data_IF_618950273639
#
_entry.id   IF_618950273639
#
_cell.length_a   1.000
_cell.length_b   1.000
_cell.length_c   1.000
_cell.angle_alpha   90.00
_cell.angle_beta   90.00
_cell.angle_gamma   90.00
#
_symmetry.space_group_name_H-M   'P 1'
#
loop_
_entity.id
_entity.type
_entity.pdbx_description
1 polymer ?
#
# COMPACT_ATOMS: atom_id res chain seq x y z
N UNK A 1 -41.11 71.93 -41.33
CA UNK A 1 -41.30 70.81 -40.96
C UNK A 1 -40.34 69.87 -40.04
N UNK A 2 -40.10 69.86 -39.17
CA UNK A 2 -38.74 69.05 -38.85
C UNK A 2 -39.52 67.60 -38.51
N UNK A 3 -38.33 66.98 -38.90
CA UNK A 3 -38.23 65.13 -39.07
C UNK A 3 -37.90 64.79 -38.18
N UNK A 4 -38.59 64.33 -36.67
CA UNK A 4 -37.68 63.23 -35.54
C UNK A 4 -37.27 62.19 -36.55
N UNK A 5 -35.86 61.76 -35.93
CA UNK A 5 -35.10 60.65 -36.39
C UNK A 5 -35.38 59.93 -35.04
N UNK A 6 -35.78 59.29 -34.78
CA UNK A 6 -36.34 57.82 -33.89
C UNK A 6 -34.74 57.18 -34.20
N UNK A 7 -33.40 57.26 -33.84
CA UNK A 7 -32.50 56.44 -33.61
C UNK A 7 -32.75 55.64 -32.49
N UNK A 8 -33.99 54.13 -32.51
CA UNK A 8 -33.62 53.19 -31.72
C UNK A 8 -32.77 52.36 -32.13
N UNK A 9 -31.34 52.83 -31.89
CA UNK A 9 -29.99 52.12 -31.80
C UNK A 9 -30.32 50.99 -30.76
N UNK A 10 -30.94 49.65 -30.77
CA UNK A 10 -30.55 48.18 -30.14
C UNK A 10 -29.24 48.14 -29.95
N UNK A 11 -28.87 48.13 -28.77
CA UNK A 11 -27.35 47.68 -28.43
C UNK A 11 -27.53 46.53 -28.35
N UNK A 12 -27.12 45.69 -29.79
CA UNK A 12 -27.08 44.49 -29.83
C UNK A 12 -26.07 44.11 -28.87
N UNK A 13 -26.39 43.00 -28.26
CA UNK A 13 -25.16 42.58 -27.96
C UNK A 13 -24.25 41.93 -28.59
N UNK A 14 -22.54 42.49 -28.72
CA UNK A 14 -22.07 42.01 -29.78
C UNK A 14 -21.90 40.24 -30.01
N UNK A 15 -22.19 39.79 -30.57
CA UNK A 15 -22.48 38.18 -30.93
C UNK A 15 -21.04 37.56 -30.56
N UNK A 16 -19.86 38.07 -31.08
CA UNK A 16 -18.22 37.62 -30.48
C UNK A 16 -18.00 37.90 -29.06
N UNK A 17 -19.36 38.51 -27.90
CA UNK A 17 -19.03 38.32 -26.44
C UNK A 17 -20.17 37.12 -26.46
N UNK A 18 -21.55 37.54 -26.77
CA UNK A 18 -22.11 35.63 -27.14
C UNK A 18 -21.34 34.94 -26.90
N UNK A 19 -20.80 34.51 -27.76
CA UNK A 19 -19.92 33.00 -28.53
C UNK A 19 -18.90 32.87 -27.00
N UNK A 20 -18.21 33.88 -26.79
CA UNK A 20 -17.05 33.84 -25.88
C UNK A 20 -17.38 33.42 -24.65
N UNK A 21 -18.34 34.15 -24.32
CA UNK A 21 -19.12 33.15 -22.73
C UNK A 21 -19.88 31.91 -22.89
N UNK A 22 -20.57 31.39 -23.82
CA UNK A 22 -20.64 30.41 -24.54
C UNK A 22 -19.58 29.25 -24.23
N UNK A 23 -18.64 29.45 -24.81
CA UNK A 23 -17.10 29.23 -25.15
C UNK A 23 -16.57 29.31 -23.46
N UNK A 24 -16.83 29.83 -22.25
CA UNK A 24 -16.17 29.81 -21.31
C UNK A 24 -17.10 28.79 -20.74
N UNK A 25 -18.41 29.06 -20.89
CA UNK A 25 -19.62 28.04 -20.07
C UNK A 25 -19.01 26.57 -20.46
N UNK A 26 -19.07 26.44 -21.58
CA UNK A 26 -18.69 24.82 -21.97
C UNK A 26 -17.37 24.40 -21.42
N UNK A 27 -16.65 25.30 -21.37
CA UNK A 27 -15.03 24.76 -21.08
C UNK A 27 -15.35 24.48 -19.52
N UNK A 28 -15.81 25.36 -18.76
CA UNK A 28 -16.15 25.67 -17.47
C UNK A 28 -17.34 24.17 -17.08
N UNK A 29 -18.17 23.63 -18.00
CA UNK A 29 -18.92 22.37 -17.90
C UNK A 29 -17.79 21.36 -18.05
N UNK A 30 -17.21 21.14 -19.12
CA UNK A 30 -16.04 20.23 -19.06
C UNK A 30 -15.27 19.92 -18.46
N UNK A 31 -14.82 21.19 -17.51
CA UNK A 31 -13.82 20.66 -16.46
C UNK A 31 -14.05 20.64 -15.33
N UNK A 32 -15.18 20.76 -15.15
CA UNK A 32 -15.87 20.28 -14.33
C UNK A 32 -16.72 18.65 -13.73
N UNK A 33 -16.87 18.48 -14.90
CA UNK A 33 -16.95 17.11 -15.32
C UNK A 33 -15.78 16.31 -15.51
N UNK A 34 -14.64 16.92 -15.92
CA UNK A 34 -13.70 16.15 -16.19
C UNK A 34 -13.13 16.25 -14.36
N UNK A 35 -13.19 16.73 -13.70
CA UNK A 35 -12.37 16.39 -12.19
C UNK A 35 -13.92 15.55 -11.52
N UNK A 36 -15.08 15.64 -11.93
CA UNK A 36 -16.12 15.15 -11.16
C UNK A 36 -16.19 13.82 -11.76
N UNK A 37 -15.09 13.01 -12.73
CA UNK A 37 -14.91 11.80 -13.44
C UNK A 37 -13.54 11.31 -12.68
N UNK A 38 -12.91 12.51 -12.71
CA UNK A 38 -11.14 12.01 -12.13
C UNK A 38 -11.35 11.61 -10.53
N UNK A 39 -12.29 12.42 -9.80
CA UNK A 39 -12.56 12.11 -7.89
C UNK A 39 -12.74 10.35 -8.31
N UNK A 40 -13.45 9.58 -9.18
CA UNK A 40 -14.14 8.67 -8.97
C UNK A 40 -13.24 7.31 -9.39
N UNK A 41 -11.89 8.47 -10.67
CA UNK A 41 -10.98 7.46 -10.50
C UNK A 41 -9.77 7.31 -9.61
N UNK A 42 -9.83 8.77 -8.94
CA UNK A 42 -9.00 8.60 -7.89
C UNK A 42 -9.61 7.73 -6.53
N UNK A 43 -10.60 7.87 -6.38
CA UNK A 43 -11.56 6.43 -5.16
C UNK A 43 -10.99 5.01 -5.94
N UNK A 44 -11.71 4.81 -7.38
CA UNK A 44 -10.87 3.78 -7.63
C UNK A 44 -9.75 3.28 -7.87
N UNK A 45 -8.73 3.96 -8.02
CA UNK A 45 -7.83 4.37 -7.91
C UNK A 45 -6.46 3.76 -6.55
N UNK A 46 -7.65 4.69 -5.11
CA UNK A 46 -7.17 4.33 -3.90
C UNK A 46 -7.63 2.79 -3.55
N UNK A 47 -8.60 2.65 -4.07
CA UNK A 47 -9.48 1.17 -3.87
C UNK A 47 -8.30 0.33 -4.33
N UNK A 48 -8.02 0.22 -5.58
CA UNK A 48 -6.95 -0.42 -6.24
C UNK A 48 -5.70 -0.51 -6.09
N UNK A 49 -5.14 0.52 -5.05
CA UNK A 49 -3.97 0.44 -4.77
C UNK A 49 -4.12 -0.38 -3.16
N UNK A 50 -5.14 -0.64 -2.45
CA UNK A 50 -5.51 -1.35 -1.34
C UNK A 50 -6.06 -2.79 -1.93
N UNK A 51 -6.46 -2.88 -3.19
CA UNK A 51 -6.88 -4.62 -3.58
C UNK A 51 -5.72 -5.02 -3.74
N UNK A 52 -5.25 -5.83 -2.65
CA UNK A 52 -4.03 -6.69 -2.79
C UNK A 52 -4.12 -7.73 -3.94
N UNK A 53 -3.45 -7.42 -5.18
CA UNK A 53 -4.18 -7.89 -6.69
C UNK A 53 -3.25 -9.53 -6.35
N UNK A 54 -2.24 -9.30 -5.83
CA UNK A 54 -1.61 -10.81 -5.78
C UNK A 54 -2.09 -11.79 -4.09
N UNK A 55 -3.05 -10.94 -3.69
CA UNK A 55 -3.43 -11.48 -2.42
C UNK A 55 -3.27 -11.41 -0.78
N UNK A 56 -3.72 -11.85 0.18
CA UNK A 56 -2.81 -11.98 1.23
C UNK A 56 -1.65 -13.08 1.60
N UNK A 57 -0.46 -12.12 1.95
CA UNK A 57 0.87 -12.70 1.98
C UNK A 57 0.64 -12.66 3.77
N UNK A 58 1.33 -13.82 4.55
CA UNK A 58 1.55 -14.14 5.96
C UNK A 58 2.91 -13.79 6.35
N UNK A 59 3.42 -13.11 6.98
CA UNK A 59 4.74 -13.46 7.00
C UNK A 59 5.05 -13.84 8.57
N UNK A 60 5.56 -15.37 8.26
CA UNK A 60 5.78 -15.63 9.46
C UNK A 60 7.16 -15.82 10.07
N UNK A 61 7.00 -15.29 11.50
CA UNK A 61 7.98 -15.02 11.73
C UNK A 61 7.80 -15.99 13.43
N UNK A 62 9.44 -16.61 13.66
CA UNK A 62 10.11 -17.61 14.62
C UNK A 62 10.83 -16.39 15.73
N UNK A 63 9.72 -16.53 16.92
CA UNK A 63 10.81 -15.83 17.84
C UNK A 63 10.90 -16.40 18.99
N UNK A 64 12.15 -16.35 19.87
CA UNK A 64 11.88 -16.73 21.01
C UNK A 64 11.41 -16.57 21.81
N UNK A 65 10.53 -17.67 22.88
CA UNK A 65 9.63 -16.81 24.08
C UNK A 65 10.20 -16.29 24.71
N UNK A 66 11.05 -15.62 25.28
CA UNK A 66 11.52 -14.41 26.10
C UNK A 66 11.36 -13.24 25.22
N UNK A 67 11.12 -13.02 24.00
CA UNK A 67 10.55 -11.75 23.14
C UNK A 67 9.71 -12.03 22.51
N UNK A 68 9.12 -13.12 22.01
CA UNK A 68 7.71 -13.55 21.36
C UNK A 68 6.86 -12.41 21.56
N UNK A 69 6.22 -12.15 22.94
CA UNK A 69 5.00 -11.40 23.37
C UNK A 69 5.24 -9.61 22.78
N UNK A 70 6.57 -9.32 22.87
CA UNK A 70 6.32 -8.12 22.57
C UNK A 70 6.98 -8.03 20.75
N UNK A 71 6.88 -8.60 20.36
CA UNK A 71 7.08 -8.98 18.50
C UNK A 71 6.02 -9.21 18.24
N UNK A 72 5.02 -10.29 19.10
CA UNK A 72 3.45 -10.07 18.64
C UNK A 72 2.70 -8.82 18.68
N UNK A 73 3.06 -7.99 19.65
CA UNK A 73 2.47 -6.83 19.43
C UNK A 73 2.59 -6.02 18.89
N UNK A 74 4.19 -5.80 17.92
CA UNK A 74 4.16 -5.14 16.81
C UNK A 74 4.04 -5.50 15.60
N UNK A 75 3.96 -6.79 15.11
CA UNK A 75 3.34 -7.55 14.91
C UNK A 75 1.92 -7.57 14.09
N UNK A 76 1.16 -7.73 15.38
CA UNK A 76 -0.46 -6.94 15.20
C UNK A 76 -0.64 -5.87 15.09
N UNK A 77 0.46 -4.98 15.48
CA UNK A 77 0.42 -3.06 15.09
C UNK A 77 0.32 -3.13 13.48
N UNK A 78 1.44 -3.44 13.44
CA UNK A 78 1.77 -3.87 11.58
C UNK A 78 0.53 -4.13 11.02
N UNK A 79 0.00 -5.36 11.34
CA UNK A 79 -1.02 -6.17 10.81
C UNK A 79 -2.35 -5.07 10.67
N UNK A 80 -2.46 -4.35 11.82
CA UNK A 80 -4.03 -3.76 12.13
C UNK A 80 -3.96 -2.10 10.82
N UNK A 81 -2.55 -2.07 10.29
CA UNK A 81 -2.05 -1.32 9.31
C UNK A 81 -2.46 -1.46 8.41
N UNK A 82 -3.17 -2.42 7.85
CA UNK A 82 -3.82 -2.75 6.67
C UNK A 82 -2.74 -2.70 5.73
N UNK A 83 -1.39 -3.13 6.13
CA UNK A 83 -0.20 -2.72 5.23
C UNK A 83 -0.27 -3.21 3.74
N UNK A 84 -0.21 -2.81 2.47
CA UNK A 84 0.06 -3.13 1.36
C UNK A 84 1.56 -3.00 0.85
N UNK A 85 2.35 -4.07 0.56
CA UNK A 85 3.54 -4.25 0.30
C UNK A 85 3.43 -4.67 -1.36
N UNK A 86 3.80 -3.74 -2.47
CA UNK A 86 4.04 -4.56 -3.78
C UNK A 86 2.36 -4.38 -4.07
N UNK A 87 1.94 -5.71 -4.23
CA UNK A 87 0.67 -6.04 -4.78
C UNK A 87 0.00 -7.00 -3.68
N UNK A 88 0.47 -6.88 -2.60
CA UNK A 88 0.08 -8.25 -1.11
C UNK A 88 -0.60 -7.32 0.20
N UNK A 89 -1.51 -7.62 0.73
CA UNK A 89 -1.71 -7.58 2.41
C UNK A 89 -0.95 -8.54 3.12
N UNK A 90 0.07 -7.58 3.75
CA UNK A 90 0.70 -8.49 4.68
C UNK A 90 0.50 -8.47 5.89
N UNK A 91 0.00 -9.44 6.15
CA UNK A 91 0.15 -10.39 7.61
C UNK A 91 1.13 -10.40 8.60
N UNK A 92 1.44 -10.12 9.93
CA UNK A 92 2.56 -10.93 10.40
C UNK A 92 2.26 -11.76 11.59
N UNK A 93 2.81 -12.72 11.20
CA UNK A 93 2.20 -14.22 12.85
C UNK A 93 3.67 -14.67 13.29
N UNK A 94 3.27 -14.45 14.45
CA UNK A 94 4.51 -14.87 15.41
C UNK A 94 4.69 -15.98 15.87
N UNK A 95 5.43 -16.94 16.31
CA UNK A 95 5.10 -18.17 16.53
C UNK A 95 6.39 -17.86 17.69
N UNK A 96 6.25 -18.66 18.71
CA UNK A 96 7.15 -18.51 20.03
C UNK A 96 7.95 -20.14 19.66
N UNK A 97 9.24 -20.30 19.37
CA UNK A 97 10.22 -21.28 19.21
C UNK A 97 11.33 -21.24 19.76
N UNK A 98 11.78 -21.93 20.63
CA UNK A 98 13.01 -21.63 21.67
C UNK A 98 14.10 -21.36 20.75
N UNK A 99 15.31 -20.98 21.39
CA UNK A 99 16.09 -20.33 20.41
C UNK A 99 16.87 -21.75 19.64
N UNK A 100 17.36 -22.59 20.54
CA UNK A 100 18.24 -24.02 20.40
C UNK A 100 17.23 -24.46 19.39
N UNK A 101 15.95 -25.00 19.24
CA UNK A 101 15.14 -25.74 18.88
C UNK A 101 14.82 -25.43 17.08
N UNK A 102 14.68 -23.37 17.19
CA UNK A 102 14.20 -23.00 15.80
C UNK A 102 15.93 -23.08 15.39
N UNK A 103 17.30 -22.73 15.52
CA UNK A 103 18.86 -22.62 15.34
C UNK A 103 19.03 -24.39 14.88
N UNK A 104 18.38 -25.49 15.56
CA UNK A 104 18.35 -26.63 14.73
C UNK A 104 17.66 -27.15 13.86
N UNK A 105 16.42 -26.48 13.41
CA UNK A 105 15.85 -26.18 12.88
C UNK A 105 16.12 -26.02 11.56
N UNK A 106 16.88 -24.74 11.57
CA UNK A 106 17.46 -23.89 10.53
C UNK A 106 18.52 -24.53 10.00
N UNK A 107 19.24 -25.58 10.65
CA UNK A 107 20.91 -25.89 10.25
C UNK A 107 20.39 -26.93 9.47
N UNK A 108 19.38 -27.64 9.72
CA UNK A 108 18.98 -29.15 9.48
C UNK A 108 18.97 -29.28 7.63
N UNK A 109 19.66 -30.59 7.62
CA UNK A 109 19.98 -30.54 6.28
C UNK A 109 18.54 -31.00 5.67
N UNK A 110 17.37 -31.35 6.72
CA UNK A 110 16.59 -32.69 6.16
C UNK A 110 15.22 -31.30 6.11
N UNK A 111 16.06 -29.99 6.03
CA UNK A 111 14.44 -29.02 6.45
C UNK A 111 14.39 -28.51 7.24
N UNK A 112 13.23 -27.61 7.38
CA UNK A 112 12.16 -27.07 8.75
C UNK A 112 11.17 -28.00 8.35
N UNK A 113 10.87 -28.55 9.59
CA UNK A 113 9.67 -29.84 10.21
C UNK A 113 8.35 -28.86 10.33
N UNK A 114 7.16 -29.34 9.37
CA UNK A 114 5.94 -29.26 9.68
C UNK A 114 5.48 -28.99 11.18
N UNK A 115 6.13 -29.71 12.21
CA UNK A 115 5.74 -29.72 13.52
C UNK A 115 5.96 -28.73 14.12
N UNK A 116 6.91 -27.78 13.69
CA UNK A 116 7.59 -26.54 14.30
C UNK A 116 6.25 -25.43 13.72
N UNK A 117 5.56 -25.57 12.70
CA UNK A 117 4.85 -25.06 12.43
C UNK A 117 4.92 -24.59 10.67
N UNK A 118 4.77 -23.40 10.12
CA UNK A 118 5.23 -23.03 8.60
C UNK A 118 6.60 -22.22 8.77
N UNK A 119 7.54 -22.79 7.64
CA UNK A 119 8.56 -21.99 8.17
C UNK A 119 8.58 -20.66 8.17
N UNK A 120 9.53 -20.67 8.99
CA UNK A 120 9.86 -18.78 9.10
C UNK A 120 10.31 -18.16 8.45
N UNK A 121 9.88 -16.94 7.61
CA UNK A 121 10.52 -15.76 6.99
C UNK A 121 11.63 -15.45 7.70
N UNK A 122 11.41 -14.83 8.72
CA UNK A 122 11.96 -14.46 9.92
C UNK A 122 12.64 -14.85 10.99
N UNK A 123 13.42 -14.89 11.44
CA UNK A 123 13.79 -15.84 13.03
C UNK A 123 14.57 -14.77 13.83
N UNK A 124 13.83 -14.97 15.26
CA UNK A 124 14.80 -13.49 16.15
C UNK A 124 15.44 -14.46 17.20
N UNK A 125 16.01 -14.75 17.78
CA UNK A 125 16.73 -15.21 18.72
C UNK A 125 16.52 -14.35 20.30
N UNK A 126 16.87 -15.28 20.51
CA UNK A 126 17.29 -14.63 22.26
C UNK A 126 18.42 -13.58 22.30
N UNK A 127 19.91 -14.02 21.85
CA UNK A 127 20.70 -13.36 21.78
C UNK A 127 21.47 -13.32 20.52
N UNK A 128 22.12 -12.53 20.13
CA UNK A 128 23.16 -12.50 18.89
C UNK A 128 24.03 -14.11 18.98
N UNK A 129 24.05 -14.10 20.35
CA UNK A 129 25.61 -15.81 20.29
C UNK A 129 24.76 -17.13 19.44
N UNK A 130 22.93 -17.16 19.63
CA UNK A 130 22.65 -17.85 18.69
C UNK A 130 22.79 -17.64 17.25
N UNK A 131 23.23 -17.05 17.09
CA UNK A 131 23.46 -16.21 15.41
C UNK A 131 25.20 -17.03 15.06
N UNK A 132 25.77 -17.18 15.81
CA UNK A 132 27.30 -17.42 15.54
C UNK A 132 27.35 -18.81 15.35
N UNK A 133 26.05 -19.59 15.60
CA UNK A 133 25.94 -21.29 15.92
C UNK A 133 25.11 -21.78 14.64
N UNK A 134 25.00 -20.87 13.40
CA UNK A 134 24.20 -21.38 12.33
C UNK A 134 25.69 -20.50 10.81
N UNK A 135 25.64 -21.78 9.96
CA UNK A 135 26.22 -21.22 9.06
C UNK A 135 25.85 -20.22 8.35
N UNK A 136 26.77 -18.92 7.52
CA UNK A 136 26.30 -17.91 7.12
C UNK A 136 25.80 -17.95 5.76
N UNK A 137 25.84 -18.86 5.43
CA UNK A 137 24.64 -19.62 3.98
C UNK A 137 23.22 -19.13 4.50
N UNK A 138 23.05 -19.64 5.37
CA UNK A 138 21.95 -19.78 5.97
C UNK A 138 21.05 -18.45 6.34
N UNK A 139 22.48 -17.36 6.73
CA UNK A 139 21.90 -16.14 7.50
C UNK A 139 21.72 -15.03 6.10
N UNK A 140 20.35 -14.70 5.23
CA UNK A 140 20.38 -13.66 4.41
C UNK A 140 20.31 -12.62 5.42
N UNK A 141 21.36 -11.60 5.57
CA UNK A 141 21.27 -10.45 6.04
C UNK A 141 19.91 -9.44 5.92
N UNK A 142 19.54 -9.10 6.45
CA UNK A 142 18.22 -8.17 6.20
C UNK A 142 18.69 -7.22 5.16
N UNK A 143 19.14 -7.30 4.28
CA UNK A 143 19.60 -5.94 3.42
C UNK A 143 18.46 -6.62 2.61
N UNK A 144 17.80 -5.26 2.32
CA UNK A 144 16.85 -4.97 1.44
C UNK A 144 17.19 -5.66 -0.09
N UNK A 145 16.70 -6.66 -0.40
CA UNK A 145 17.11 -7.17 -1.98
C UNK A 145 15.48 -6.98 -3.36
N UNK A 146 15.65 -5.60 -3.74
CA UNK A 146 15.24 -5.63 -5.11
C UNK A 146 14.49 -6.89 -5.46
N UNK A 147 13.25 -7.37 -4.79
CA UNK A 147 12.67 -8.65 -5.55
C UNK A 147 12.00 -8.10 -7.40
#
# INVERSE_FOLDING_TARGET
MGRHRDDKRFRGVSVGLLVAVVALVVVGAGVFGWMQLGERIRNEGVQAAGACVEGELTLHVAADPAISPALARIGREFTDSEPVIRDHCVSVQVTAIGSDIAREALASEDGWSDELGPRPALWVPASSHDLRQIPVSTLANADPRSI
#
